data_IF_486514975980
#
_entry.id   IF_486514975980
#
_cell.length_a   1.000
_cell.length_b   1.000
_cell.length_c   1.000
_cell.angle_alpha   90.00
_cell.angle_beta   90.00
_cell.angle_gamma   90.00
#
_symmetry.space_group_name_H-M   'P 1'
#
loop_
_entity.id
_entity.type
_entity.pdbx_description
1 polymer ?
#
# COMPACT_ATOMS: atom_id res chain seq x y z
N UNK A 1 8.90 -20.23 -12.83
CA UNK A 1 8.59 -19.07 -11.85
C UNK A 1 8.29 -17.91 -12.02
N UNK A 2 7.42 -17.01 -11.97
CA UNK A 2 8.05 -15.79 -12.47
C UNK A 2 9.00 -14.50 -11.25
N UNK A 3 9.76 -14.29 -11.80
CA UNK A 3 10.88 -13.41 -10.46
C UNK A 3 9.91 -12.11 -10.15
N UNK A 4 10.26 -11.92 -8.38
CA UNK A 4 9.63 -11.18 -7.71
C UNK A 4 10.32 -10.11 -7.72
N UNK A 5 9.38 -8.82 -8.43
CA UNK A 5 10.19 -7.09 -8.19
C UNK A 5 9.72 -6.87 -6.83
N UNK A 6 9.80 -5.37 -6.64
CA UNK A 6 9.58 -4.41 -5.50
C UNK A 6 8.87 -3.57 -6.21
N UNK A 7 7.27 -2.64 -5.41
CA UNK A 7 6.89 -2.00 -6.16
C UNK A 7 6.31 -1.38 -4.67
N UNK A 8 6.40 0.51 -5.33
CA UNK A 8 5.82 1.35 -4.44
C UNK A 8 4.10 1.51 -4.90
N UNK A 9 3.15 1.74 -3.96
CA UNK A 9 1.71 1.80 -4.26
C UNK A 9 0.79 2.59 -3.93
N UNK A 10 0.88 3.60 -4.58
CA UNK A 10 -0.28 4.87 -3.80
C UNK A 10 -1.62 4.39 -3.77
N UNK A 11 -1.84 4.22 -2.63
CA UNK A 11 -3.28 3.87 -2.63
C UNK A 11 -4.50 4.80 -1.74
N UNK A 12 -6.00 4.81 -1.99
CA UNK A 12 -6.99 5.99 -1.79
C UNK A 12 -7.04 4.91 -0.10
N UNK A 13 -6.86 5.10 0.88
CA UNK A 13 -7.53 4.65 2.30
C UNK A 13 -8.84 5.07 3.24
N UNK A 14 -9.33 4.53 4.21
CA UNK A 14 -10.47 5.38 4.55
C UNK A 14 -9.93 5.27 6.16
N UNK A 15 -11.05 5.00 7.05
CA UNK A 15 -11.09 5.01 8.15
C UNK A 15 -10.66 6.83 8.98
N UNK A 16 -10.49 7.81 8.35
CA UNK A 16 -10.02 8.96 8.93
C UNK A 16 -11.57 9.89 9.20
N UNK A 17 -12.69 9.55 9.28
CA UNK A 17 -14.00 9.71 9.23
C UNK A 17 -14.88 10.08 7.93
N UNK A 18 -15.98 10.03 8.19
CA UNK A 18 -16.76 10.34 7.28
C UNK A 18 -16.48 10.95 6.36
N UNK A 19 -17.05 10.06 5.00
CA UNK A 19 -16.55 10.97 3.62
C UNK A 19 -15.24 11.32 3.42
N UNK A 20 -14.22 11.26 4.62
CA UNK A 20 -12.86 11.61 4.51
C UNK A 20 -11.86 10.29 3.75
N UNK A 21 -11.19 10.58 2.93
CA UNK A 21 -10.17 9.67 2.40
C UNK A 21 -8.44 10.57 2.83
N UNK A 22 -7.81 9.54 3.02
CA UNK A 22 -6.11 9.74 2.63
C UNK A 22 -5.01 8.98 1.77
N UNK A 23 -4.55 9.51 1.30
CA UNK A 23 -3.40 8.84 0.29
C UNK A 23 -2.37 8.13 0.94
N UNK A 24 -1.93 7.07 1.09
CA UNK A 24 -1.13 6.24 1.23
C UNK A 24 -0.11 5.57 0.77
N UNK A 25 1.24 5.61 0.64
CA UNK A 25 2.38 4.47 -0.10
C UNK A 25 2.10 3.31 0.56
N UNK A 26 2.20 2.42 0.08
CA UNK A 26 2.32 0.91 0.44
C UNK A 26 3.86 0.37 -0.46
N UNK A 27 4.66 -0.69 0.23
CA UNK A 27 5.37 -0.95 -0.30
C UNK A 27 4.97 -2.71 -0.58
N UNK A 28 5.39 -3.33 -1.84
CA UNK A 28 4.86 -4.47 -1.88
C UNK A 28 5.95 -5.16 -2.41
N UNK A 29 6.15 -6.79 -2.23
CA UNK A 29 7.37 -7.72 -2.96
C UNK A 29 6.06 -8.30 -4.02
N UNK A 30 6.21 -8.18 -5.16
CA UNK A 30 4.77 -9.19 -5.78
C UNK A 30 5.74 -9.82 -7.22
N UNK A 31 5.39 -10.91 -7.94
CA UNK A 31 5.45 -11.03 -9.34
C UNK A 31 5.50 -10.74 -10.79
N UNK A 32 4.23 -9.20 -10.45
CA UNK A 32 4.22 -8.08 -11.64
C UNK A 32 3.36 -7.25 -10.92
N UNK A 33 2.76 -6.14 -11.66
CA UNK A 33 2.12 -4.64 -11.62
C UNK A 33 0.85 -4.76 -11.16
N UNK A 34 0.39 -6.30 -11.81
CA UNK A 34 -1.06 -6.36 -11.81
C UNK A 34 -1.14 -6.94 -10.00
N UNK A 35 -0.10 -8.09 -9.62
CA UNK A 35 0.25 -8.49 -8.30
C UNK A 35 0.02 -7.63 -7.35
N UNK A 36 0.75 -6.37 -7.38
CA UNK A 36 0.83 -5.27 -6.61
C UNK A 36 -0.27 -4.55 -6.52
N UNK A 37 -1.04 -4.44 -7.73
CA UNK A 37 -2.11 -3.68 -8.03
C UNK A 37 -3.35 -4.54 -6.86
N UNK A 38 -3.47 -5.20 -7.18
CA UNK A 38 -4.13 -6.40 -6.21
C UNK A 38 -4.15 -6.22 -4.92
N UNK A 39 -2.84 -6.54 -4.93
CA UNK A 39 -1.94 -6.79 -3.07
C UNK A 39 -2.79 -5.35 -2.12
N UNK A 40 -2.49 -4.30 -3.12
CA UNK A 40 -2.88 -3.09 -2.71
C UNK A 40 -4.05 -2.65 -2.08
N UNK A 41 -5.20 -3.04 -3.12
CA UNK A 41 -6.66 -2.83 -3.47
C UNK A 41 -7.20 -3.57 -2.12
N UNK A 42 -6.68 -5.29 -1.88
CA UNK A 42 -7.27 -5.85 -0.93
C UNK A 42 -6.82 -5.64 0.46
N UNK A 43 -5.91 -5.44 0.76
CA UNK A 43 -5.19 -4.37 1.71
C UNK A 43 -6.23 -3.63 2.90
N UNK A 44 -6.36 -4.23 4.09
CA UNK A 44 -6.96 -3.22 5.12
C UNK A 44 -6.72 -1.48 4.85
N UNK A 45 -8.03 -1.26 5.26
CA UNK A 45 -8.38 0.65 5.08
C UNK A 45 -8.28 0.94 3.81
N UNK A 46 -7.47 -0.28 2.92
CA UNK A 46 -7.91 0.49 1.26
C UNK A 46 -9.47 0.86 0.80
N UNK A 47 -10.19 1.75 0.40
CA UNK A 47 -11.56 1.90 -0.31
C UNK A 47 -11.45 1.45 -1.18
N UNK A 48 -13.00 0.91 -0.97
CA UNK A 48 -13.07 -0.75 -1.94
C UNK A 48 -13.82 -0.18 -3.74
N UNK A 49 -13.57 0.61 -4.08
CA UNK A 49 -13.90 1.33 -5.22
C UNK A 49 -12.86 0.95 -6.28
N UNK A 50 -12.80 1.51 -7.77
CA UNK A 50 -11.87 0.79 -8.87
C UNK A 50 -10.71 2.21 -8.75
N UNK A 51 -10.92 3.28 -8.28
CA UNK A 51 -9.81 3.77 -8.44
C UNK A 51 -9.55 4.29 -7.17
N UNK A 52 -9.04 2.88 -6.58
CA UNK A 52 -8.30 3.32 -4.95
C UNK A 52 -7.04 3.15 -5.18
N UNK A 53 -6.08 2.66 -6.13
CA UNK A 53 -4.91 2.32 -6.45
C UNK A 53 -4.78 3.77 -7.70
N UNK A 54 -3.96 4.70 -7.00
CA UNK A 54 -3.57 5.82 -7.77
C UNK A 54 -2.27 5.16 -8.75
N UNK A 55 -1.22 4.80 -8.29
CA UNK A 55 -0.02 4.67 -8.83
C UNK A 55 0.29 3.34 -8.48
N UNK A 56 0.93 2.35 -9.26
CA UNK A 56 1.78 0.87 -8.94
C UNK A 56 3.38 1.56 -9.70
N UNK A 57 4.24 1.62 -9.20
CA UNK A 57 5.52 2.16 -9.76
C UNK A 57 6.78 1.18 -8.94
N UNK A 58 7.23 0.26 -9.89
CA UNK A 58 8.42 -0.83 -9.41
C UNK A 58 9.68 0.31 -8.79
N UNK A 59 10.20 -0.42 -7.87
CA UNK A 59 11.25 0.22 -7.16
C UNK A 59 12.35 -0.56 -7.13
N UNK A 60 13.85 -0.26 -6.77
CA UNK A 60 14.62 -1.44 -6.14
C UNK A 60 14.40 -1.42 -4.83
N UNK A 61 15.46 -2.79 -4.39
CA UNK A 61 15.30 -3.28 -3.16
C UNK A 61 15.49 -2.48 -1.88
N UNK A 62 16.62 -1.47 -2.11
CA UNK A 62 16.72 -0.49 -0.93
C UNK A 62 15.50 0.70 -1.20
N UNK A 63 14.93 1.13 -2.02
CA UNK A 63 13.68 1.67 -1.97
C UNK A 63 12.98 0.82 -1.17
N UNK A 64 12.51 -0.31 -1.50
CA UNK A 64 11.54 -1.39 -0.50
C UNK A 64 11.99 -1.30 0.38
N UNK A 65 13.06 -1.52 1.38
CA UNK A 65 13.62 -1.63 2.28
C UNK A 65 13.36 -0.37 3.28
N UNK A 66 13.77 0.67 2.58
CA UNK A 66 13.52 1.85 3.37
C UNK A 66 12.11 2.13 3.42
N UNK A 67 11.06 2.15 2.27
CA UNK A 67 9.72 2.30 2.04
C UNK A 67 9.07 1.26 3.41
N UNK A 68 9.44 0.25 3.59
CA UNK A 68 9.06 -0.77 4.61
C UNK A 68 9.11 0.15 6.33
N UNK A 69 10.51 0.53 6.12
CA UNK A 69 10.47 1.07 7.62
C UNK A 69 9.82 2.78 7.84
N UNK A 70 9.33 3.45 6.48
CA UNK A 70 8.67 4.44 6.56
C UNK A 70 7.08 3.79 7.16
N UNK A 71 6.67 2.67 6.77
CA UNK A 71 5.52 2.25 7.03
C UNK A 71 5.32 1.71 8.48
N UNK A 72 6.10 1.13 9.34
CA UNK A 72 6.53 1.10 10.06
C UNK A 72 6.44 1.80 11.49
N UNK A 73 6.68 3.32 10.66
CA UNK A 73 6.74 4.57 11.73
C UNK A 73 5.47 5.72 11.61
N UNK A 74 4.02 4.57 10.45
CA UNK A 74 3.66 5.32 9.98
C UNK A 74 2.47 5.07 10.97
N UNK A 75 1.72 6.42 11.54
CA UNK A 75 0.76 6.23 13.12
C UNK A 75 -0.08 5.56 12.47
N UNK A 76 -0.84 5.99 11.08
CA UNK A 76 -2.15 5.87 10.53
C UNK A 76 -2.72 4.18 10.09
N UNK A 77 -0.89 3.82 9.78
CA UNK A 77 -1.16 2.55 9.24
C UNK A 77 -0.75 1.79 10.43
N UNK A 78 -0.20 2.34 11.76
CA UNK A 78 0.12 1.29 13.02
C UNK A 78 -1.17 1.65 14.12
N UNK A 79 -2.64 2.51 13.73
CA UNK A 79 -3.75 2.33 14.95
C UNK A 79 -3.59 0.96 15.02
N UNK A 80 -3.04 0.74 16.55
CA UNK A 80 -3.78 -0.44 16.98
C UNK A 80 -5.07 -0.35 18.00
N UNK A 81 -6.12 -1.17 17.97
CA UNK A 81 -7.58 -1.46 18.48
C UNK A 81 -6.82 -1.84 19.81
N UNK A 82 -6.85 -1.44 20.22
CA UNK A 82 -7.49 -2.61 22.04
C UNK A 82 -8.78 -2.97 21.68
N UNK A 83 -8.98 -4.12 20.84
CA UNK A 83 -10.08 -4.92 20.93
C UNK A 83 -10.28 -6.07 21.95
#
# INVERSE_FOLDING_TARGET
>A
MKSMSYYMVTVLCGHVGSGKTIEITRYFKDCDILSAYNSARTMPRSKKNPTCVKQVKEISMEEYLLGKQLEKTNLYLNTYKHA
#
